data_IF_387572540473
#
_entry.id   IF_387572540473
#
_cell.length_a   1.000
_cell.length_b   1.000
_cell.length_c   1.000
_cell.angle_alpha   90.00
_cell.angle_beta   90.00
_cell.angle_gamma   90.00
#
_symmetry.space_group_name_H-M   'P 1'
#
loop_
_entity.id
_entity.type
_entity.pdbx_description
1 polymer ?
#
# COMPACT_ATOMS: atom_id res chain seq x y z
N UNK A 1 -27.46 -20.05 -7.38
CA UNK A 1 -28.42 -19.00 -7.47
C UNK A 1 -29.14 -19.55 -8.82
N UNK A 2 -29.35 -20.41 -9.28
CA UNK A 2 -30.27 -20.96 -10.26
C UNK A 2 -32.16 -20.99 -9.23
N UNK A 3 -32.58 -20.55 -9.29
CA UNK A 3 -33.45 -20.77 -7.93
C UNK A 3 -34.44 -19.05 -7.63
N UNK A 4 -33.67 -18.13 -8.16
CA UNK A 4 -33.98 -16.71 -8.07
C UNK A 4 -35.03 -16.35 -9.75
N UNK A 5 -36.46 -16.81 -9.22
CA UNK A 5 -37.37 -16.64 -10.51
C UNK A 5 -38.08 -15.24 -9.80
N UNK A 6 -37.44 -13.99 -10.48
CA UNK A 6 -38.18 -12.64 -10.69
C UNK A 6 -39.00 -12.03 -9.08
N UNK A 7 -37.77 -11.99 -8.25
CA UNK A 7 -37.47 -11.24 -6.99
C UNK A 7 -36.83 -10.10 -7.82
N UNK A 8 -37.67 -9.07 -7.96
CA UNK A 8 -37.35 -7.61 -8.70
C UNK A 8 -36.46 -6.57 -7.87
N UNK A 9 -35.72 -6.62 -8.75
CA UNK A 9 -34.43 -5.49 -8.07
C UNK A 9 -33.54 -5.94 -7.13
N UNK A 10 -33.16 -6.95 -7.12
CA UNK A 10 -32.19 -7.60 -6.62
C UNK A 10 -30.88 -7.52 -7.40
N UNK A 11 -29.72 -6.39 -6.54
CA UNK A 11 -28.41 -6.44 -7.61
C UNK A 11 -27.39 -7.54 -6.16
N UNK A 12 -26.66 -8.10 -7.00
CA UNK A 12 -25.32 -9.09 -6.12
C UNK A 12 -24.22 -8.90 -6.61
N UNK A 13 -23.53 -8.07 -5.28
CA UNK A 13 -22.30 -7.72 -5.90
C UNK A 13 -21.34 -8.47 -5.05
N UNK A 14 -20.24 -9.55 -5.72
CA UNK A 14 -19.09 -10.57 -5.43
C UNK A 14 -17.94 -9.79 -5.60
N UNK A 15 -16.97 -9.10 -4.25
CA UNK A 15 -15.88 -8.74 -4.12
C UNK A 15 -15.24 -9.54 -3.83
N UNK A 16 -14.13 -10.71 -4.76
CA UNK A 16 -13.46 -11.48 -4.20
C UNK A 16 -11.75 -10.38 -4.28
N UNK A 17 -10.76 -10.95 -3.37
CA UNK A 17 -9.51 -10.51 -4.31
C UNK A 17 -8.95 -11.21 -5.31
N UNK A 18 -9.18 -12.26 -5.52
CA UNK A 18 -8.77 -13.14 -6.68
C UNK A 18 -10.12 -13.68 -7.56
N UNK A 19 -9.70 -13.31 -8.59
CA UNK A 19 -11.02 -13.59 -9.55
C UNK A 19 -11.20 -15.24 -10.02
N UNK A 20 -9.55 -15.78 -9.76
CA UNK A 20 -9.53 -17.25 -9.66
C UNK A 20 -9.82 -17.99 -8.69
N UNK A 21 -10.42 -17.39 -7.77
CA UNK A 21 -10.94 -17.92 -6.66
C UNK A 21 -12.44 -18.32 -6.74
N UNK A 22 -13.09 -18.06 -7.74
CA UNK A 22 -14.25 -18.13 -7.73
C UNK A 22 -14.47 -18.88 -8.86
N UNK A 23 -15.93 -19.98 -8.47
CA UNK A 23 -16.21 -20.95 -9.00
C UNK A 23 -16.37 -20.66 -10.85
N UNK A 24 -15.81 -21.50 -12.04
CA UNK A 24 -16.20 -21.02 -13.15
C UNK A 24 -17.75 -20.80 -13.09
N UNK A 25 -18.10 -21.60 -12.75
CA UNK A 25 -20.08 -22.01 -12.67
C UNK A 25 -21.17 -20.28 -12.24
N UNK A 26 -20.36 -19.85 -11.45
CA UNK A 26 -20.53 -18.57 -10.51
C UNK A 26 -20.07 -17.39 -12.00
N UNK A 27 -19.55 -17.32 -12.91
CA UNK A 27 -18.99 -16.66 -13.99
C UNK A 27 -19.86 -16.67 -15.41
N UNK A 28 -20.53 -17.65 -15.23
CA UNK A 28 -21.83 -17.81 -16.12
C UNK A 28 -22.79 -16.97 -16.24
N UNK A 29 -23.39 -16.45 -17.72
CA UNK A 29 -24.51 -15.81 -17.80
C UNK A 29 -25.35 -15.68 -17.01
N UNK A 30 -26.04 -15.02 -16.89
CA UNK A 30 -27.53 -14.87 -15.83
C UNK A 30 -26.68 -15.09 -14.39
N UNK A 31 -25.48 -14.69 -13.68
CA UNK A 31 -25.46 -15.03 -12.72
C UNK A 31 -24.53 -13.97 -12.20
N UNK A 32 -22.84 -13.95 -12.30
CA UNK A 32 -22.04 -12.99 -12.17
C UNK A 32 -21.52 -12.55 -13.78
N UNK A 33 -22.32 -11.53 -14.28
CA UNK A 33 -21.61 -11.79 -15.69
C UNK A 33 -21.30 -10.06 -16.08
N UNK A 34 -21.14 -9.48 -14.99
CA UNK A 34 -20.21 -8.50 -15.16
C UNK A 34 -19.52 -8.69 -14.65
N UNK A 35 -18.05 -8.37 -14.81
CA UNK A 35 -16.64 -8.14 -13.60
C UNK A 35 -16.23 -6.68 -13.94
N UNK A 36 -16.12 -5.89 -13.05
CA UNK A 36 -15.14 -4.98 -12.83
C UNK A 36 -13.58 -5.29 -12.53
N UNK A 37 -12.89 -4.83 -12.71
CA UNK A 37 -11.35 -4.80 -12.24
C UNK A 37 -10.95 -3.17 -11.73
N UNK A 38 -10.72 -3.78 -10.24
CA UNK A 38 -9.96 -2.41 -9.14
C UNK A 38 -8.84 -2.53 -9.52
N UNK A 39 -7.87 -2.02 -10.71
CA UNK A 39 -6.32 -2.50 -10.09
C UNK A 39 -5.95 -1.25 -9.42
N UNK A 40 -4.46 -1.13 -9.11
CA UNK A 40 -3.90 -0.55 -8.84
C UNK A 40 -3.95 1.03 -9.28
N UNK A 41 -4.00 1.98 -8.02
CA UNK A 41 -4.06 3.70 -8.43
C UNK A 41 -3.39 3.92 -8.86
N UNK A 42 -3.28 4.60 -10.03
CA UNK A 42 -1.88 5.56 -10.88
C UNK A 42 -1.88 6.69 -9.92
N UNK A 43 -0.93 7.83 -10.27
CA UNK A 43 -0.57 9.09 -9.50
C UNK A 43 -1.60 9.69 -9.44
N UNK A 44 -2.58 9.97 -9.81
CA UNK A 44 -3.78 10.77 -10.07
C UNK A 44 -4.21 9.97 -8.16
N UNK A 45 -5.16 9.00 -9.23
CA UNK A 45 -5.46 8.09 -7.74
C UNK A 45 -4.94 8.14 -6.31
N UNK A 46 -3.38 7.98 -6.48
CA UNK A 46 -2.71 7.94 -5.23
C UNK A 46 -2.75 9.59 -4.80
N UNK A 47 -2.98 10.11 -5.02
CA UNK A 47 -3.05 11.68 -4.74
C UNK A 47 -4.36 11.56 -4.10
N UNK A 48 -5.44 11.64 -4.80
CA UNK A 48 -6.45 11.35 -3.76
C UNK A 48 -6.90 10.63 -2.87
N UNK A 49 -6.00 9.30 -3.11
CA UNK A 49 -6.06 8.92 -2.10
C UNK A 49 -5.42 9.41 -0.25
N UNK A 50 -4.45 9.47 -1.25
CA UNK A 50 -3.85 10.54 -0.08
C UNK A 50 -4.03 11.46 0.68
N UNK A 51 -4.90 12.31 0.00
CA UNK A 51 -5.69 13.58 0.43
C UNK A 51 -6.66 13.36 1.54
N UNK A 52 -7.33 12.22 1.30
CA UNK A 52 -8.37 11.37 2.17
C UNK A 52 -7.90 11.26 3.46
N UNK A 53 -7.00 10.57 3.36
CA UNK A 53 -6.11 9.92 4.34
C UNK A 53 -5.29 10.87 5.32
N UNK A 54 -4.91 12.09 4.64
CA UNK A 54 -4.52 13.17 5.46
C UNK A 54 -5.20 14.32 5.89
N UNK A 55 -6.25 14.18 5.52
CA UNK A 55 -7.73 15.05 6.44
C UNK A 55 -7.42 15.27 7.69
N UNK A 56 -7.42 16.24 8.12
CA UNK A 56 -7.54 16.27 9.49
C UNK A 56 -6.22 16.14 9.97
N UNK A 57 -5.02 16.11 9.80
CA UNK A 57 -3.45 15.71 10.20
C UNK A 57 -2.87 17.28 9.59
N UNK A 58 -2.40 17.24 10.72
CA UNK A 58 -1.28 18.16 10.86
C UNK A 58 -0.03 18.41 10.30
N UNK A 59 -0.20 18.68 8.47
CA UNK A 59 0.81 18.38 8.19
C UNK A 59 1.68 19.88 8.08
N UNK A 60 2.99 19.90 7.87
CA UNK A 60 3.63 20.65 7.71
C UNK A 60 3.51 20.88 6.20
N UNK A 61 3.83 22.77 5.89
CA UNK A 61 3.37 23.56 4.78
C UNK A 61 4.28 23.60 3.57
N UNK A 62 4.95 22.94 3.79
CA UNK A 62 6.49 22.54 2.67
C UNK A 62 6.20 20.56 2.04
N UNK A 63 5.04 20.67 2.73
CA UNK A 63 4.65 19.18 2.08
C UNK A 63 3.81 19.01 0.55
N UNK A 64 4.32 18.77 -0.74
CA UNK A 64 3.75 18.98 -1.77
C UNK A 64 3.59 17.41 -1.79
N UNK A 65 2.23 16.90 -0.91
CA UNK A 65 1.73 15.41 -1.66
C UNK A 65 1.31 15.22 -3.19
N UNK A 66 1.24 16.18 -4.37
CA UNK A 66 1.15 15.39 -5.53
C UNK A 66 2.97 14.72 -6.21
N UNK A 67 3.63 15.02 -5.95
CA UNK A 67 4.72 15.11 -5.69
C UNK A 67 5.33 13.51 -5.41
N UNK A 68 4.53 13.56 -3.82
CA UNK A 68 4.91 12.38 -2.80
C UNK A 68 4.21 11.92 -4.07
N UNK A 69 2.71 11.76 -4.14
CA UNK A 69 1.82 10.67 -4.56
C UNK A 69 2.70 10.00 -6.38
N UNK A 70 3.29 10.48 -6.40
CA UNK A 70 4.38 9.85 -8.18
C UNK A 70 5.28 9.10 -7.71
N UNK A 71 5.61 9.42 -6.19
CA UNK A 71 7.11 8.47 -6.13
C UNK A 71 6.54 7.05 -5.59
N UNK A 72 5.45 6.97 -5.29
CA UNK A 72 4.23 5.57 -4.66
C UNK A 72 4.18 4.66 -5.19
N UNK A 73 5.15 4.35 -6.69
CA UNK A 73 4.98 3.44 -7.23
C UNK A 73 4.13 1.77 -6.51
N UNK A 74 3.01 1.32 -7.12
CA UNK A 74 2.91 -0.38 -6.57
C UNK A 74 1.99 0.21 -5.19
N UNK A 75 1.59 1.29 -4.43
CA UNK A 75 1.44 1.45 -3.69
C UNK A 75 -0.45 1.23 -3.74
N UNK A 76 -0.90 0.27 -3.22
CA UNK A 76 -2.70 0.17 -3.00
C UNK A 76 -3.03 1.37 -2.17
N UNK A 77 -4.67 1.45 -2.01
CA UNK A 77 -5.26 2.46 -1.46
C UNK A 77 -4.88 2.17 -0.05
N UNK A 78 -5.16 0.77 0.53
CA UNK A 78 -4.73 -0.20 1.73
C UNK A 78 -3.41 0.13 2.26
N UNK A 79 -2.26 0.34 1.40
CA UNK A 79 -1.27 0.84 1.58
C UNK A 79 -0.71 1.98 1.83
N UNK A 80 -1.56 2.99 1.08
CA UNK A 80 -1.55 5.00 1.21
C UNK A 80 -1.97 4.79 2.66
N UNK A 81 -3.31 4.27 3.04
CA UNK A 81 -3.41 4.07 4.32
C UNK A 81 -2.64 3.98 5.56
N UNK A 82 -2.12 3.12 5.39
CA UNK A 82 -1.30 2.72 6.16
C UNK A 82 0.45 3.42 6.30
N UNK A 83 0.84 4.09 5.23
CA UNK A 83 1.94 4.82 5.12
C UNK A 83 1.18 6.45 6.12
N UNK A 84 0.12 6.31 5.65
CA UNK A 84 -0.03 8.18 6.33
C UNK A 84 -0.26 7.77 7.82
N UNK A 85 -0.84 6.53 8.25
CA UNK A 85 -0.16 6.36 9.45
C UNK A 85 0.98 6.06 10.56
N UNK A 86 1.53 5.44 9.65
CA UNK A 86 2.95 5.37 10.17
C UNK A 86 3.87 6.66 9.85
N UNK A 87 3.48 7.64 8.81
CA UNK A 87 4.59 8.98 9.26
C UNK A 87 3.84 9.26 10.13
N UNK A 88 2.49 9.93 10.76
CA UNK A 88 1.88 10.35 11.84
C UNK A 88 2.71 9.03 13.51
N UNK A 89 2.77 8.28 13.29
CA UNK A 89 3.44 7.53 14.16
C UNK A 89 4.93 7.72 14.54
N UNK A 90 5.84 8.77 13.25
CA UNK A 90 7.18 8.71 12.88
C UNK A 90 7.06 10.14 13.94
N UNK A 91 6.05 11.03 13.06
CA UNK A 91 6.11 12.39 14.08
C UNK A 91 5.83 12.39 15.55
N UNK A 92 5.17 11.48 15.54
CA UNK A 92 5.02 11.72 17.30
C UNK A 92 6.30 11.04 18.47
N UNK A 93 6.98 10.05 17.80
CA UNK A 93 8.10 9.37 18.03
C UNK A 93 9.06 10.60 18.37
N UNK A 94 9.08 11.65 17.33
CA UNK A 94 9.83 13.03 17.13
C UNK A 94 9.31 13.37 18.02
N UNK A 95 8.70 13.84 19.04
CA UNK A 95 8.43 14.29 20.27
C UNK A 95 8.37 13.82 21.13
N UNK A 96 8.19 12.97 21.40
CA UNK A 96 7.98 11.76 22.54
C UNK A 96 9.31 12.22 23.57
N UNK A 97 10.97 12.90 23.54
CA UNK A 97 11.44 13.13 23.93
C UNK A 97 11.50 14.34 25.01
N UNK A 98 10.32 14.93 24.14
CA UNK A 98 9.86 16.92 24.95
C UNK A 98 8.56 16.33 25.90
N UNK A 99 8.37 15.14 25.98
CA UNK A 99 6.71 14.99 26.43
C UNK A 99 7.42 14.26 28.04
N UNK A 100 6.85 14.74 28.77
CA UNK A 100 6.95 13.98 30.50
C UNK A 100 5.94 12.88 30.56
N UNK A 101 6.56 11.81 30.48
CA UNK A 101 5.70 10.57 30.21
C UNK A 101 4.83 10.25 32.07
N UNK A 102 5.32 11.06 32.67
CA UNK A 102 4.59 10.77 34.05
C UNK A 102 3.87 11.40 34.22
N UNK A 103 3.36 12.74 33.31
CA UNK A 103 2.23 13.33 33.47
C UNK A 103 1.24 13.40 32.69
N UNK A 104 -0.14 12.88 33.20
CA UNK A 104 -1.08 12.40 32.04
C UNK A 104 -1.63 13.44 31.02
N UNK A 105 -1.56 14.86 30.95
CA UNK A 105 -1.14 15.81 29.63
C UNK A 105 -0.48 15.73 29.31
N UNK A 106 -0.67 15.84 27.83
CA UNK A 106 0.72 16.54 26.90
C UNK A 106 0.71 18.16 26.86
N UNK A 107 1.66 18.78 26.91
CA UNK A 107 1.46 20.14 26.97
C UNK A 107 0.37 20.70 25.60
N UNK A 108 -0.43 21.58 25.62
CA UNK A 108 -1.58 21.82 24.60
C UNK A 108 0.21 23.17 23.56
N UNK A 109 1.30 23.43 24.24
CA UNK A 109 1.90 24.04 23.46
C UNK A 109 2.60 22.75 22.85
N UNK A 110 2.90 21.29 22.59
CA UNK A 110 3.81 20.52 21.91
C UNK A 110 2.70 20.08 21.09
N UNK A 111 1.33 19.84 21.67
CA UNK A 111 0.32 19.58 20.65
C UNK A 111 0.36 20.70 19.44
N UNK A 112 0.10 21.92 19.67
CA UNK A 112 -0.27 22.88 18.53
C UNK A 112 1.32 22.76 18.13
N UNK A 113 2.21 22.72 18.35
CA UNK A 113 4.16 22.73 17.65
C UNK A 113 3.89 21.43 16.62
N UNK A 114 3.09 20.14 17.11
CA UNK A 114 3.15 19.22 16.47
C UNK A 114 2.84 19.25 14.56
N UNK A 115 3.51 19.02 14.07
CA UNK A 115 3.35 18.50 12.28
C UNK A 115 3.79 17.47 11.72
N UNK A 116 3.50 16.95 10.88
CA UNK A 116 3.88 15.64 10.07
C UNK A 116 4.80 16.35 8.95
N UNK A 117 6.21 15.84 8.52
CA UNK A 117 7.23 16.49 7.65
C UNK A 117 7.06 15.48 6.57
N UNK A 118 7.63 15.94 5.54
CA UNK A 118 7.93 15.38 4.54
C UNK A 118 8.41 14.10 4.90
N UNK A 119 9.75 14.12 5.68
CA UNK A 119 10.73 13.62 5.88
C UNK A 119 9.60 12.14 6.89
N UNK A 120 8.68 12.67 7.36
CA UNK A 120 8.35 11.55 8.23
C UNK A 120 7.72 10.19 7.43
N UNK A 121 7.00 10.52 6.36
CA UNK A 121 6.55 10.19 5.09
C UNK A 121 7.44 9.31 4.20
N UNK A 122 8.92 9.62 3.56
CA UNK A 122 9.90 8.78 3.17
C UNK A 122 10.05 7.77 4.33
N UNK A 123 10.33 8.49 5.69
CA UNK A 123 10.77 7.56 6.76
C UNK A 123 9.73 6.42 6.87
N UNK A 124 8.53 6.09 6.40
CA UNK A 124 7.75 5.30 6.33
C UNK A 124 7.49 4.85 5.78
N UNK A 125 7.84 5.29 4.29
CA UNK A 125 8.09 4.09 3.08
C UNK A 125 9.19 3.18 3.18
N UNK A 126 9.96 2.73 4.01
CA UNK A 126 10.63 2.48 4.27
C UNK A 126 10.69 1.14 5.07
N UNK A 127 9.07 1.45 5.78
CA UNK A 127 8.49 0.22 6.71
C UNK A 127 6.79 -0.55 5.86
N UNK A 128 6.35 0.81 5.20
CA UNK A 128 5.11 -0.06 4.65
C UNK A 128 5.47 -0.44 2.62
N UNK A 129 5.95 -1.94 2.67
CA UNK A 129 6.39 -2.06 1.62
C UNK A 129 4.81 -2.23 0.84
N UNK A 130 5.27 -1.99 -0.62
CA UNK A 130 4.05 -1.57 -1.76
C UNK A 130 2.97 -3.37 -1.73
N UNK A 131 2.17 -3.45 -1.92
CA UNK A 131 1.22 -4.84 -2.27
C UNK A 131 1.60 -5.17 -3.75
N UNK A 132 1.61 -4.31 -4.34
CA UNK A 132 1.67 -4.66 -5.57
C UNK A 132 3.40 -5.27 -6.08
N UNK A 133 4.20 -4.65 -5.14
CA UNK A 133 5.50 -5.14 -5.18
C UNK A 133 5.66 -6.70 -4.66
N UNK A 134 5.38 -6.81 -3.35
CA UNK A 134 5.45 -8.07 -2.86
C UNK A 134 4.78 -9.23 -3.24
N UNK A 135 4.45 -9.53 -4.35
CA UNK A 135 3.98 -10.42 -5.84
C UNK A 135 5.63 -10.35 -6.46
N UNK A 136 6.49 -9.68 -6.50
CA UNK A 136 7.81 -9.31 -7.23
C UNK A 136 8.94 -9.86 -6.43
N UNK A 137 8.68 -9.63 -5.12
CA UNK A 137 9.53 -10.01 -4.09
C UNK A 137 9.71 -11.42 -3.91
N UNK A 138 9.88 -12.83 -5.34
CA UNK A 138 10.10 -13.90 -5.10
C UNK A 138 11.20 -13.88 -4.53
N UNK A 139 11.41 -14.86 -3.36
CA UNK A 139 12.46 -15.02 -2.67
C UNK A 139 13.77 -15.09 -3.40
N UNK A 140 14.79 -13.88 -3.18
CA UNK A 140 15.75 -14.65 -4.00
C UNK A 140 16.58 -15.35 -3.02
N UNK A 141 16.65 -16.93 -4.22
CA UNK A 141 17.10 -17.99 -3.66
C UNK A 141 18.23 -17.58 -3.70
N UNK A 142 18.91 -17.55 -2.19
CA UNK A 142 20.25 -17.67 -1.83
C UNK A 142 21.16 -18.50 -2.29
N UNK A 143 21.20 -18.43 -3.93
CA UNK A 143 21.80 -19.81 -4.71
C UNK A 143 22.63 -18.75 -5.38
N UNK A 144 24.47 -18.90 -5.22
CA UNK A 144 25.18 -18.29 -5.62
C UNK A 144 25.95 -19.05 -6.78
N UNK A 145 26.46 -18.65 -7.61
CA UNK A 145 27.55 -19.24 -8.69
C UNK A 145 28.21 -20.51 -8.06
N UNK A 146 28.84 -20.19 -6.91
CA UNK A 146 29.76 -21.35 -6.54
C UNK A 146 28.67 -22.57 -5.99
N UNK A 147 26.90 -22.41 -5.71
CA UNK A 147 26.51 -23.34 -5.46
C UNK A 147 26.31 -24.27 -6.47
N UNK A 148 26.46 -23.95 -7.75
CA UNK A 148 25.96 -24.82 -8.57
C UNK A 148 27.61 -25.36 -9.35
N UNK A 149 27.27 -26.68 -9.82
CA UNK A 149 28.59 -27.26 -9.99
C UNK A 149 28.49 -27.76 -11.41
N UNK A 150 30.00 -27.61 -11.42
CA UNK A 150 30.28 -27.67 -12.96
C UNK A 150 29.57 -26.20 -14.03
N UNK A 151 29.72 -26.22 -15.61
CA UNK A 151 29.20 -25.25 -16.59
C UNK A 151 29.98 -24.31 -16.48
N UNK A 152 31.31 -24.04 -16.44
CA UNK A 152 32.15 -23.09 -15.85
C UNK A 152 31.73 -22.18 -17.42
N UNK A 153 31.69 -22.37 -18.40
CA UNK A 153 31.90 -21.94 -19.49
C UNK A 153 30.42 -20.65 -19.83
N UNK A 154 29.30 -21.56 -19.00
CA UNK A 154 28.09 -20.93 -19.41
C UNK A 154 28.22 -19.60 -18.36
N UNK A 155 28.93 -20.31 -17.35
CA UNK A 155 28.78 -19.00 -16.11
C UNK A 155 29.54 -18.02 -16.71
N UNK A 156 30.57 -18.05 -17.15
CA UNK A 156 31.05 -17.03 -17.93
C UNK A 156 30.36 -15.84 -18.96
N UNK A 157 29.90 -16.23 -19.66
CA UNK A 157 28.60 -15.53 -20.47
C UNK A 157 28.05 -15.07 -19.96
N UNK A 158 27.27 -15.60 -18.74
CA UNK A 158 26.14 -15.26 -18.01
C UNK A 158 26.79 -14.19 -17.35
N UNK A 159 27.90 -13.57 -17.04
CA UNK A 159 28.40 -13.11 -16.02
C UNK A 159 28.43 -11.40 -16.92
N UNK A 160 28.79 -12.12 -17.72
CA UNK A 160 30.14 -10.75 -18.73
C UNK A 160 28.89 -10.11 -19.44
N UNK A 161 27.57 -10.11 -19.31
CA UNK A 161 26.02 -9.46 -19.86
C UNK A 161 25.27 -9.04 -18.28
#
# INVERSE_FOLDING_TARGET
MDGFTERGNVIVLGAPNRPDSLDPALRRPGRFDRELEISVPNADGRLEILQIHTRGMPLAADIDLKNFASDLHGYTGADIKSLCRESAIKAIRRYLPEIDLENERIPSKILQSMEIKLRDFYDATLEVIPTAMRQFYVERAKVWWNDVGGLDDEKKILEDN
#
